data_IF_477093045064
#
_entry.id   IF_477093045064
#
_cell.length_a   1.000
_cell.length_b   1.000
_cell.length_c   1.000
_cell.angle_alpha   90.00
_cell.angle_beta   90.00
_cell.angle_gamma   90.00
#
_symmetry.space_group_name_H-M   'P 1'
#
loop_
_entity.id
_entity.type
_entity.pdbx_description
1 polymer ?
#
# COMPACT_ATOMS: atom_id res chain seq x y z
N UNK A 1 -19.21 -45.60 -0.73
CA UNK A 1 -19.55 -44.74 0.04
C UNK A 1 -18.72 -43.55 -0.23
N UNK A 2 -19.28 -42.82 -1.53
CA UNK A 2 -18.34 -41.46 -1.45
C UNK A 2 -18.69 -40.50 -0.36
N UNK A 3 -18.75 -40.18 0.75
CA UNK A 3 -18.93 -38.98 1.75
C UNK A 3 -18.56 -37.56 0.72
N UNK A 4 -20.16 -37.18 0.53
CA UNK A 4 -19.78 -35.86 -0.48
C UNK A 4 -18.74 -35.07 0.56
N UNK A 5 -18.34 -34.61 0.28
CA UNK A 5 -17.46 -33.64 0.81
C UNK A 5 -18.73 -32.26 1.14
N UNK A 6 -18.59 -31.75 2.38
CA UNK A 6 -19.57 -30.81 2.58
C UNK A 6 -18.80 -29.40 3.10
N UNK A 7 -18.82 -28.43 1.74
CA UNK A 7 -17.58 -27.96 1.53
C UNK A 7 -18.17 -27.05 2.57
N UNK A 8 -19.46 -26.63 3.28
CA UNK A 8 -20.06 -25.77 4.16
C UNK A 8 -19.56 -25.97 5.09
N UNK A 9 -18.55 -27.25 5.61
CA UNK A 9 -18.07 -27.79 7.05
C UNK A 9 -16.74 -26.74 7.48
N UNK A 10 -16.19 -26.35 5.90
CA UNK A 10 -14.75 -25.72 5.87
C UNK A 10 -14.90 -23.96 5.84
N UNK A 11 -16.32 -23.52 5.24
CA UNK A 11 -16.32 -22.55 5.06
C UNK A 11 -18.05 -21.73 5.46
N UNK A 12 -18.07 -20.65 6.20
CA UNK A 12 -19.30 -19.90 6.37
C UNK A 12 -19.04 -18.83 5.93
N UNK A 13 -19.49 -18.32 4.37
CA UNK A 13 -19.29 -17.17 4.63
C UNK A 13 -20.25 -15.94 4.62
N UNK A 14 -19.83 -15.06 5.57
CA UNK A 14 -21.14 -13.77 5.65
C UNK A 14 -21.67 -13.74 4.77
N UNK A 15 -22.74 -12.37 5.23
CA UNK A 15 -23.87 -12.20 4.23
C UNK A 15 -23.16 -11.43 3.06
N UNK A 16 -22.44 -10.43 2.94
CA UNK A 16 -21.09 -9.73 2.33
C UNK A 16 -20.54 -10.76 0.92
N UNK A 17 -20.14 -11.65 1.60
CA UNK A 17 -19.62 -12.70 0.80
C UNK A 17 -20.76 -13.44 0.07
N UNK A 18 -21.95 -14.17 0.82
CA UNK A 18 -22.30 -14.93 0.09
C UNK A 18 -23.18 -14.10 -1.23
N UNK A 19 -23.88 -12.73 -0.56
CA UNK A 19 -24.06 -11.58 -1.58
C UNK A 19 -23.22 -11.82 -3.37
N UNK A 20 -21.64 -12.14 -2.80
CA UNK A 20 -20.77 -12.19 -4.17
C UNK A 20 -20.26 -13.83 -4.59
N UNK A 21 -20.48 -14.50 -3.94
CA UNK A 21 -21.16 -15.77 -4.40
C UNK A 21 -22.09 -16.08 -5.27
N UNK A 22 -23.46 -15.60 -4.57
CA UNK A 22 -24.31 -15.39 -5.58
C UNK A 22 -24.83 -15.03 -6.95
N UNK A 23 -23.48 -14.14 -7.10
CA UNK A 23 -23.55 -13.44 -8.63
C UNK A 23 -22.78 -14.62 -9.86
N UNK A 24 -23.58 -14.73 -11.13
CA UNK A 24 -23.08 -15.74 -12.04
C UNK A 24 -21.97 -14.73 -12.84
N UNK A 25 -20.81 -14.38 -12.61
CA UNK A 25 -20.30 -13.82 -13.38
C UNK A 25 -18.79 -14.18 -13.74
N UNK A 26 -18.31 -14.33 -15.14
CA UNK A 26 -16.65 -14.94 -15.31
C UNK A 26 -15.99 -13.90 -14.74
N UNK A 27 -15.70 -13.04 -14.46
CA UNK A 27 -14.66 -11.89 -13.85
C UNK A 27 -15.18 -11.37 -12.44
N UNK A 28 -15.31 -11.74 -11.64
CA UNK A 28 -15.62 -10.38 -10.26
C UNK A 28 -14.41 -9.68 -9.56
N UNK A 29 -14.68 -8.04 -9.50
CA UNK A 29 -14.07 -7.35 -9.20
C UNK A 29 -14.55 -7.00 -8.41
N UNK A 30 -13.31 -7.06 -7.07
CA UNK A 30 -13.99 -6.36 -5.59
C UNK A 30 -12.64 -5.28 -5.00
N UNK A 31 -13.47 -3.95 -5.16
CA UNK A 31 -13.15 -2.80 -4.51
C UNK A 31 -13.90 -2.35 -3.09
N UNK A 32 -12.82 -3.63 -2.29
CA UNK A 32 -13.56 -4.14 -1.17
C UNK A 32 -12.43 -3.65 0.14
N UNK A 33 -12.57 -2.61 1.02
CA UNK A 33 -12.08 -2.63 2.09
C UNK A 33 -11.71 -3.29 2.92
N UNK A 34 -10.43 -3.60 3.77
CA UNK A 34 -9.33 -4.31 4.47
C UNK A 34 -9.97 -4.88 5.35
N UNK A 35 -9.62 -5.64 5.78
CA UNK A 35 -10.51 -6.81 6.80
C UNK A 35 -11.92 -7.31 6.49
N UNK A 36 -12.26 -7.31 5.51
CA UNK A 36 -13.43 -7.83 5.18
C UNK A 36 -13.68 -9.44 4.50
N UNK A 37 -12.45 -9.98 4.31
CA UNK A 37 -12.07 -11.61 3.69
C UNK A 37 -12.18 -12.06 2.89
N UNK A 38 -12.06 -10.66 1.78
CA UNK A 38 -11.48 -10.81 0.48
C UNK A 38 -10.60 -12.27 -0.11
N UNK A 39 -9.72 -12.78 0.43
CA UNK A 39 -8.84 -13.83 0.33
C UNK A 39 -9.27 -14.89 0.61
N UNK A 40 -10.01 -15.06 1.88
CA UNK A 40 -11.12 -16.37 2.50
C UNK A 40 -11.37 -16.36 0.97
N UNK A 41 -12.64 -15.44 0.89
CA UNK A 41 -13.78 -15.53 -0.46
C UNK A 41 -12.87 -16.13 -1.24
N UNK A 42 -11.86 -15.37 -1.92
CA UNK A 42 -11.14 -15.54 -3.21
C UNK A 42 -10.78 -17.03 -2.78
N UNK A 43 -10.29 -17.26 -2.15
CA UNK A 43 -9.92 -19.18 -1.99
C UNK A 43 -11.04 -20.36 -2.13
N UNK A 44 -12.11 -19.42 -1.88
CA UNK A 44 -13.73 -20.87 -1.61
C UNK A 44 -13.76 -20.78 -3.09
N UNK A 45 -14.19 -19.07 -3.83
CA UNK A 45 -14.22 -19.18 -5.60
C UNK A 45 -13.31 -20.12 -6.57
N UNK A 46 -12.11 -20.07 -5.52
CA UNK A 46 -10.90 -21.40 -6.55
C UNK A 46 -10.98 -22.55 -6.27
N UNK A 47 -11.61 -23.01 -5.37
CA UNK A 47 -12.14 -24.39 -4.69
C UNK A 47 -13.30 -25.01 -5.27
N UNK A 48 -14.13 -23.95 -5.16
CA UNK A 48 -15.75 -24.06 -6.25
C UNK A 48 -15.37 -24.49 -7.57
N UNK A 49 -14.54 -23.93 -8.39
CA UNK A 49 -14.05 -23.72 -9.51
C UNK A 49 -13.08 -24.98 -9.93
N UNK A 50 -12.44 -25.39 -8.82
CA UNK A 50 -12.05 -26.78 -9.20
C UNK A 50 -12.94 -27.52 -8.48
N UNK A 51 -13.62 -27.90 -8.21
CA UNK A 51 -15.12 -29.12 -7.95
C UNK A 51 -16.00 -29.00 -9.23
N UNK A 52 -15.98 -28.13 -9.52
CA UNK A 52 -17.28 -28.04 -10.99
C UNK A 52 -15.98 -28.23 -11.31
N UNK A 53 -15.17 -28.52 -12.66
CA UNK A 53 -14.34 -29.03 -13.62
C UNK A 53 -14.09 -30.46 -13.20
N UNK A 54 -13.99 -31.26 -12.20
CA UNK A 54 -14.34 -32.60 -12.00
C UNK A 54 -15.73 -32.90 -12.33
N UNK A 55 -16.66 -32.59 -12.69
CA UNK A 55 -17.49 -32.85 -12.32
C UNK A 55 -17.78 -32.72 -14.26
N UNK A 56 -17.45 -31.88 -15.00
CA UNK A 56 -16.91 -31.26 -16.32
C UNK A 56 -16.01 -32.86 -16.62
N UNK A 57 -15.30 -32.96 -16.20
CA UNK A 57 -14.31 -33.85 -16.30
C UNK A 57 -14.95 -35.32 -16.82
N UNK A 58 -15.70 -35.54 -15.47
CA UNK A 58 -16.40 -36.86 -15.99
C UNK A 58 -17.34 -37.05 -17.26
N UNK A 59 -17.64 -35.88 -17.75
CA UNK A 59 -18.97 -35.76 -18.35
C UNK A 59 -18.38 -35.55 -19.95
N UNK A 60 -17.34 -35.01 -20.06
CA UNK A 60 -16.36 -34.80 -21.35
C UNK A 60 -14.97 -35.63 -21.73
N UNK A 61 -14.37 -35.84 -21.13
CA UNK A 61 -13.18 -36.39 -21.47
C UNK A 61 -12.04 -35.76 -22.04
N UNK A 62 -12.55 -34.82 -22.45
CA UNK A 62 -11.65 -33.41 -23.81
C UNK A 62 -10.87 -32.66 -23.20
N UNK A 63 -11.21 -32.36 -21.91
CA UNK A 63 -11.06 -31.31 -21.33
C UNK A 63 -9.47 -30.96 -20.72
N UNK A 64 -8.49 -29.94 -21.15
CA UNK A 64 -7.43 -29.87 -20.28
C UNK A 64 -7.15 -30.09 -18.45
N UNK A 65 -6.58 -30.69 -18.15
CA UNK A 65 -6.09 -30.69 -16.73
C UNK A 65 -6.30 -29.00 -16.48
N UNK A 66 -7.09 -29.17 -15.03
CA UNK A 66 -7.55 -27.56 -14.01
C UNK A 66 -5.95 -27.23 -13.83
N UNK A 67 -6.01 -25.49 -14.06
CA UNK A 67 -5.14 -24.62 -14.16
C UNK A 67 -5.35 -23.28 -13.12
N UNK A 68 -5.02 -23.31 -12.03
CA UNK A 68 -5.26 -21.94 -11.87
C UNK A 68 -3.75 -21.55 -10.98
N UNK A 69 -4.00 -20.23 -10.93
CA UNK A 69 -2.88 -19.27 -10.87
C UNK A 69 -3.84 -18.38 -9.54
N UNK A 70 -2.56 -18.10 -8.80
CA UNK A 70 -2.86 -16.78 -7.48
C UNK A 70 -1.90 -15.99 -7.49
N UNK A 71 -1.93 -14.76 -8.23
CA UNK A 71 -0.79 -13.80 -8.49
C UNK A 71 -0.68 -12.45 -7.74
N UNK A 72 0.34 -12.15 -6.88
CA UNK A 72 0.36 -11.31 -6.11
C UNK A 72 1.22 -10.44 -6.11
N UNK A 73 1.36 -8.98 -5.79
CA UNK A 73 2.36 -7.93 -6.54
C UNK A 73 3.71 -8.01 -5.96
N UNK A 74 4.27 -8.98 -5.00
CA UNK A 74 5.30 -9.52 -4.98
C UNK A 74 5.69 -10.56 -4.12
N UNK A 75 7.00 -11.16 -3.73
CA UNK A 75 7.24 -12.53 -3.29
C UNK A 75 6.81 -12.50 -1.85
N UNK A 76 6.95 -11.56 -1.22
CA UNK A 76 6.71 -12.06 0.86
C UNK A 76 5.11 -11.98 0.40
N UNK A 77 4.22 -11.16 -0.47
CA UNK A 77 2.54 -11.56 -0.46
C UNK A 77 2.55 -12.65 -1.18
N UNK A 78 3.00 -12.79 -2.10
CA UNK A 78 2.96 -14.72 -2.51
C UNK A 78 3.18 -16.12 -1.61
N UNK A 79 4.55 -15.40 -0.97
CA UNK A 79 4.68 -16.19 0.20
C UNK A 79 3.45 -17.21 1.24
N UNK A 80 2.81 -15.14 2.12
CA UNK A 80 1.69 -15.54 2.55
C UNK A 80 0.54 -15.97 2.06
N UNK A 81 0.20 -15.72 0.95
CA UNK A 81 -1.24 -16.35 0.21
C UNK A 81 -0.82 -17.95 0.23
N UNK A 82 0.48 -18.38 -0.73
CA UNK A 82 0.75 -19.59 -0.32
C UNK A 82 0.42 -20.75 0.87
N UNK A 83 1.06 -19.97 1.98
CA UNK A 83 0.94 -20.29 3.27
C UNK A 83 0.00 -20.56 3.84
N UNK A 84 -1.15 -19.47 4.08
CA UNK A 84 -2.79 -19.53 4.12
C UNK A 84 -3.38 -20.60 3.17
N UNK A 85 -2.96 -20.57 1.75
CA UNK A 85 -3.86 -21.71 0.67
C UNK A 85 -3.61 -23.11 1.19
N UNK A 86 -2.18 -23.71 1.60
CA UNK A 86 -2.03 -25.02 2.05
C UNK A 86 -2.84 -24.74 3.57
N UNK A 87 -2.80 -23.95 4.30
CA UNK A 87 -3.15 -24.22 5.74
C UNK A 87 -5.21 -24.59 5.54
N UNK A 88 -5.75 -23.85 4.28
CA UNK A 88 -7.04 -24.11 4.45
C UNK A 88 -7.32 -25.15 3.15
N UNK A 89 -6.61 -25.29 2.40
CA UNK A 89 -7.03 -25.96 1.28
C UNK A 89 -7.63 -27.64 1.75
N UNK A 90 -8.50 -28.20 1.29
CA UNK A 90 -8.98 -29.76 2.18
C UNK A 90 -7.65 -30.90 1.39
N UNK A 91 -6.98 -31.22 2.03
CA UNK A 91 -5.98 -32.34 1.80
C UNK A 91 -6.63 -33.58 1.10
N UNK A 92 -7.97 -33.65 0.94
CA UNK A 92 -8.75 -34.99 -0.28
C UNK A 92 -8.53 -34.77 -1.73
N UNK A 93 -8.22 -33.23 -2.12
CA UNK A 93 -8.01 -32.71 -3.54
C UNK A 93 -6.76 -32.55 -3.44
N UNK A 94 -5.84 -32.92 -3.17
CA UNK A 94 -4.42 -32.89 -2.58
C UNK A 94 -3.94 -34.17 -3.55
N UNK A 95 -3.04 -34.04 -4.65
CA UNK A 95 -3.01 -35.62 -5.27
C UNK A 95 -1.62 -36.16 -4.62
N UNK A 96 -1.03 -37.68 -4.88
CA UNK A 96 0.42 -37.74 -4.52
C UNK A 96 1.37 -37.34 -5.05
N UNK A 97 1.40 -36.27 -6.20
CA UNK A 97 2.43 -35.69 -6.42
C UNK A 97 2.51 -34.38 -5.81
N UNK A 98 1.31 -34.15 -4.66
CA UNK A 98 1.49 -33.12 -3.39
C UNK A 98 2.05 -31.71 -3.65
N UNK A 99 2.63 -31.72 -2.75
CA UNK A 99 2.36 -29.77 -2.63
C UNK A 99 4.29 -29.47 -3.24
N UNK A 100 4.75 -28.72 -4.14
CA UNK A 100 5.88 -28.47 -4.22
C UNK A 100 6.57 -27.22 -3.64
N UNK A 101 6.84 -26.83 -2.53
CA UNK A 101 7.27 -25.76 -1.67
C UNK A 101 7.79 -24.99 -2.60
N UNK A 102 9.32 -25.39 -3.00
CA UNK A 102 10.34 -24.49 -3.73
C UNK A 102 9.77 -23.73 -5.25
N UNK A 103 8.26 -24.05 -6.18
CA UNK A 103 7.82 -23.09 -6.96
C UNK A 103 6.63 -23.10 -6.62
N UNK A 104 6.18 -22.87 -5.16
CA UNK A 104 4.52 -22.82 -4.68
C UNK A 104 3.62 -23.48 -5.87
N UNK A 105 4.14 -24.99 -6.15
CA UNK A 105 2.82 -25.55 -6.78
C UNK A 105 2.36 -26.40 -6.33
N UNK A 106 0.92 -26.50 -6.16
CA UNK A 106 0.23 -28.11 -5.64
C UNK A 106 -0.36 -28.77 -6.43
N UNK A 107 -0.39 -30.07 -6.82
CA UNK A 107 -0.81 -30.95 -7.70
C UNK A 107 -2.26 -31.41 -7.32
N UNK A 108 -3.68 -31.53 -7.87
CA UNK A 108 -4.54 -31.88 -7.85
C UNK A 108 -5.24 -33.00 -8.06
N UNK A 109 -6.21 -33.44 -7.65
CA UNK A 109 -6.38 -34.85 -7.72
C UNK A 109 -7.64 -34.72 -9.05
N UNK A 110 -7.65 -35.51 -10.51
CA UNK A 110 -9.04 -35.92 -10.76
C UNK A 110 -9.76 -36.71 -10.13
N UNK A 111 -10.97 -36.67 -10.77
CA UNK A 111 -12.27 -37.99 -10.62
C UNK A 111 -11.55 -39.09 -10.12
N UNK A 112 -10.45 -39.95 -11.04
CA UNK A 112 -10.04 -40.87 -11.06
C UNK A 112 -8.91 -41.13 -9.96
N UNK A 113 -8.65 -40.34 -9.25
CA UNK A 113 -8.00 -40.33 -8.13
C UNK A 113 -6.02 -39.80 -8.47
N UNK A 114 -6.09 -40.00 -9.92
CA UNK A 114 -5.15 -39.54 -10.39
C UNK A 114 -4.67 -38.17 -10.41
N UNK A 115 -3.33 -37.33 -10.84
CA UNK A 115 -2.63 -36.05 -11.14
C UNK A 115 -3.75 -35.72 -12.13
N UNK A 116 -4.49 -34.26 -11.69
CA UNK A 116 -5.58 -34.05 -12.72
C UNK A 116 -5.34 -32.62 -12.90
N UNK A 117 -5.50 -31.26 -12.33
CA UNK A 117 -4.61 -30.00 -11.99
C UNK A 117 -3.35 -29.60 -11.36
N UNK A 118 -3.41 -28.48 -11.13
CA UNK A 118 -2.89 -27.76 -10.15
C UNK A 118 -2.64 -26.13 -10.31
N UNK A 119 -2.40 -25.69 -9.05
CA UNK A 119 -2.81 -24.59 -8.56
C UNK A 119 -1.22 -24.00 -8.30
N UNK A 120 -0.88 -22.17 -8.83
CA UNK A 120 0.55 -22.22 -8.30
C UNK A 120 -0.05 -20.25 -7.78
N UNK A 121 1.07 -20.52 -7.15
CA UNK A 121 1.33 -19.27 -6.72
C UNK A 121 2.57 -17.93 -7.56
N UNK A 122 2.16 -17.14 -8.29
CA UNK A 122 3.22 -16.54 -8.76
C UNK A 122 3.55 -14.67 -7.93
N UNK A 123 4.26 -13.81 -8.23
CA UNK A 123 4.25 -12.97 -8.18
C UNK A 123 4.54 -11.99 -9.40
N UNK A 124 3.75 -10.77 -9.68
CA UNK A 124 3.97 -9.68 -10.57
C UNK A 124 5.32 -8.91 -10.67
N UNK A 125 5.74 -9.20 -10.12
CA UNK A 125 7.09 -8.87 -9.85
C UNK A 125 8.41 -8.27 -11.09
N UNK A 126 8.14 -9.38 -11.75
CA UNK A 126 8.38 -9.79 -13.35
C UNK A 126 7.39 -10.23 -13.81
N UNK A 127 6.61 -8.97 -14.59
CA UNK A 127 5.78 -9.22 -15.71
C UNK A 127 5.48 -10.22 -17.04
N UNK A 128 6.91 -10.52 -17.69
CA UNK A 128 7.36 -10.96 -18.55
C UNK A 128 7.57 -12.65 -17.72
N UNK A 129 7.32 -12.82 -16.83
CA UNK A 129 7.25 -14.66 -15.93
C UNK A 129 5.82 -14.86 -16.43
N UNK A 130 4.61 -13.70 -16.65
CA UNK A 130 3.57 -14.12 -16.66
C UNK A 130 3.16 -14.71 -18.05
N UNK A 131 3.31 -15.74 -18.76
CA UNK A 131 2.74 -16.47 -19.50
C UNK A 131 2.68 -17.71 -19.75
N UNK A 132 1.44 -17.68 -20.18
CA UNK A 132 1.18 -19.62 -20.24
C UNK A 132 0.07 -19.58 -20.91
N UNK A 133 -0.54 -20.94 -21.40
CA UNK A 133 -1.16 -21.14 -22.37
C UNK A 133 -2.48 -20.99 -22.00
N UNK A 134 -3.20 -21.00 -21.00
CA UNK A 134 -4.63 -20.21 -20.93
C UNK A 134 -4.59 -21.08 -19.11
N UNK A 135 -5.65 -20.74 -18.26
CA UNK A 135 -6.50 -20.57 -17.01
C UNK A 135 -7.33 -21.02 -16.89
N UNK A 136 -7.86 -22.07 -16.25
CA UNK A 136 -9.39 -22.06 -15.47
C UNK A 136 -10.02 -20.85 -14.47
N UNK A 137 -9.16 -20.68 -13.63
CA UNK A 137 -8.63 -19.99 -12.72
C UNK A 137 -7.91 -18.96 -12.40
N UNK A 138 -8.31 -17.51 -12.37
CA UNK A 138 -7.03 -16.73 -12.19
C UNK A 138 -7.32 -15.82 -10.53
N UNK A 139 -7.05 -16.23 -9.81
CA UNK A 139 -7.14 -14.94 -8.42
C UNK A 139 -5.75 -13.77 -8.46
N UNK A 140 -6.02 -12.59 -8.70
CA UNK A 140 -5.50 -11.36 -8.22
C UNK A 140 -5.41 -10.58 -7.24
N UNK A 141 -4.80 -11.04 -6.21
CA UNK A 141 -4.84 -10.57 -4.91
C UNK A 141 -3.86 -8.96 -4.85
N UNK A 142 -4.93 -7.95 -3.82
CA UNK A 142 -3.68 -6.66 -3.78
C UNK A 142 -3.71 -6.56 -5.03
N UNK A 143 -4.80 -6.08 -6.39
CA UNK A 143 -4.57 -5.96 -7.65
C UNK A 143 -4.16 -4.67 -7.93
N UNK A 144 -4.86 -3.34 -6.83
CA UNK A 144 -4.26 -1.89 -6.93
C UNK A 144 -3.01 -1.52 -6.99
N UNK A 145 -2.27 -2.43 -6.32
CA UNK A 145 -0.74 -2.98 -6.69
C UNK A 145 -0.23 -3.71 -7.49
N UNK A 146 -0.53 -3.99 -8.81
CA UNK A 146 -0.44 -5.30 -9.44
C UNK A 146 -0.40 -4.02 -11.03
N UNK A 147 0.36 -3.76 -11.87
CA UNK A 147 1.11 -3.12 -12.76
C UNK A 147 0.03 -3.28 -14.25
N UNK A 148 -0.20 -2.30 -15.16
CA UNK A 148 -0.78 -2.41 -16.41
C UNK A 148 -0.38 -3.61 -16.90
N UNK A 149 1.44 -3.74 -17.24
CA UNK A 149 2.00 -4.14 -18.19
C UNK A 149 1.62 -5.77 -17.34
N UNK A 150 1.38 -6.42 -16.05
CA UNK A 150 1.60 -7.49 -16.00
C UNK A 150 -0.01 -8.02 -15.77
N UNK A 151 -1.31 -7.02 -16.11
CA UNK A 151 -2.65 -7.82 -16.36
C UNK A 151 -2.66 -7.45 -17.74
N UNK A 152 -2.01 -7.00 -18.55
CA UNK A 152 -1.97 -7.14 -20.22
C UNK A 152 -1.59 -8.81 -20.63
N UNK A 153 -0.51 -9.34 -19.68
CA UNK A 153 0.06 -10.85 -19.95
C UNK A 153 -0.99 -11.64 -19.12
N UNK A 154 -1.69 -11.12 -18.42
CA UNK A 154 -2.97 -11.74 -17.49
C UNK A 154 -4.15 -12.28 -17.95
N UNK A 155 -4.48 -10.66 -18.32
CA UNK A 155 -5.76 -11.34 -19.15
C UNK A 155 -6.37 -11.64 -20.05
N UNK A 156 -5.69 -12.21 -21.13
CA UNK A 156 -5.48 -12.93 -22.43
C UNK A 156 -5.49 -14.23 -21.74
N UNK A 157 -5.05 -15.30 -20.49
CA UNK A 157 -4.86 -16.77 -20.07
C UNK A 157 -6.35 -16.91 -19.47
N UNK A 158 -7.28 -16.05 -19.37
CA UNK A 158 -8.53 -16.34 -19.24
C UNK A 158 -9.54 -16.34 -20.48
N UNK A 159 -8.90 -16.19 -21.76
CA UNK A 159 -9.75 -15.95 -23.15
C UNK A 159 -9.20 -17.71 -23.88
N UNK A 160 -8.73 -18.43 -23.45
CA UNK A 160 -8.12 -19.87 -23.65
C UNK A 160 -9.78 -20.46 -24.36
N UNK A 161 -10.32 -20.81 -25.11
CA UNK A 161 -11.47 -21.35 -25.39
C UNK A 161 -12.03 -22.97 -24.73
N UNK A 162 -10.14 -23.68 -24.56
CA UNK A 162 -10.18 -24.86 -23.77
C UNK A 162 -10.52 -24.78 -22.40
N UNK A 163 -10.79 -23.44 -21.66
CA UNK A 163 -10.14 -22.99 -20.48
C UNK A 163 -11.47 -22.75 -19.89
N UNK A 164 -12.12 -22.54 -18.86
CA UNK A 164 -13.35 -22.24 -18.09
C UNK A 164 -13.06 -20.80 -17.94
N UNK A 165 -12.15 -20.10 -17.28
CA UNK A 165 -11.60 -18.86 -17.43
C UNK A 165 -11.89 -18.12 -16.63
N UNK A 166 -12.61 -18.24 -15.62
CA UNK A 166 -12.91 -17.99 -14.29
C UNK A 166 -11.71 -16.51 -13.69
N UNK A 167 -12.33 -15.01 -13.14
CA UNK A 167 -11.66 -14.69 -12.49
C UNK A 167 -11.69 -13.75 -11.34
N UNK A 168 -10.73 -13.79 -10.45
CA UNK A 168 -11.37 -12.95 -9.09
C UNK A 168 -10.21 -11.53 -9.19
N UNK A 169 -10.39 -10.58 -9.28
CA UNK A 169 -9.32 -9.23 -8.66
C UNK A 169 -10.13 -8.85 -7.58
N UNK A 170 -9.35 -8.90 -6.69
CA UNK A 170 -9.13 -8.12 -5.35
C UNK A 170 -8.16 -7.09 -5.01
N UNK A 171 -8.67 -6.28 -4.05
CA UNK A 171 -7.81 -5.09 -3.22
C UNK A 171 -8.79 -3.98 -2.88
N UNK A 172 -8.28 -3.26 -2.32
CA UNK A 172 -8.97 -1.85 -2.21
C UNK A 172 -8.82 -1.09 -3.16
N UNK A 173 -9.41 0.50 -3.34
CA UNK A 173 -9.51 0.96 -4.67
C UNK A 173 -8.38 1.15 -5.22
N UNK A 174 -7.91 1.11 -6.34
CA UNK A 174 -6.68 1.72 -7.21
C UNK A 174 -6.87 3.43 -6.99
N UNK A 175 -5.28 3.64 -6.83
CA UNK A 175 -4.78 5.08 -6.55
C UNK A 175 -5.37 6.10 -7.89
N UNK A 176 -5.74 5.85 -9.01
CA UNK A 176 -5.60 6.24 -9.60
C UNK A 176 -6.57 5.94 -10.88
N UNK A 177 -7.24 6.87 -11.78
CA UNK A 177 -8.62 6.39 -12.17
C UNK A 177 -8.02 5.66 -13.48
N UNK A 178 -7.08 5.92 -13.94
CA UNK A 178 -6.51 5.00 -14.98
C UNK A 178 -5.97 3.64 -15.03
N UNK A 179 -5.81 3.38 -13.65
CA UNK A 179 -4.84 1.88 -13.45
C UNK A 179 -6.34 0.88 -14.03
N UNK A 180 -5.75 -0.09 -14.42
CA UNK A 180 -6.29 -1.41 -15.14
C UNK A 180 -7.43 -1.85 -14.30
N UNK A 181 -7.08 -1.88 -12.90
CA UNK A 181 -7.93 -2.63 -11.94
C UNK A 181 -9.46 -1.81 -11.54
N UNK A 182 -8.87 -0.25 -11.96
CA UNK A 182 -10.03 0.87 -12.10
C UNK A 182 -11.00 0.67 -12.95
N UNK A 183 -10.39 0.65 -14.22
CA UNK A 183 -11.15 0.20 -15.46
C UNK A 183 -12.00 -0.66 -15.64
N UNK A 184 -11.44 -2.13 -14.45
CA UNK A 184 -12.10 -3.34 -14.74
C UNK A 184 -13.09 -3.36 -13.57
N UNK A 185 -12.89 -2.56 -12.66
CA UNK A 185 -14.47 -2.01 -11.52
C UNK A 185 -15.46 -1.49 -12.26
N UNK A 186 -15.04 -0.11 -13.33
CA UNK A 186 -16.22 0.61 -14.10
C UNK A 186 -17.15 -0.65 -15.15
N UNK A 187 -16.07 -1.46 -15.63
CA UNK A 187 -16.61 -2.19 -16.54
C UNK A 187 -17.78 -3.39 -16.01
N UNK A 188 -17.22 -3.90 -15.03
CA UNK A 188 -18.28 -4.35 -14.01
C UNK A 188 -19.51 -3.81 -13.54
N UNK A 189 -19.36 -2.24 -13.36
CA UNK A 189 -20.32 -1.96 -12.92
C UNK A 189 -21.26 -1.41 -13.99
N UNK A 190 -21.20 -1.49 -15.04
CA UNK A 190 -22.08 -1.44 -16.58
C UNK A 190 -22.37 -2.88 -16.80
N UNK A 191 -21.73 -3.61 -16.30
CA UNK A 191 -22.06 -5.68 -16.97
C UNK A 191 -21.24 -5.41 -17.94
N UNK A 192 -20.47 -4.90 -18.16
CA UNK A 192 -19.73 -5.02 -19.70
C UNK A 192 -18.87 -6.43 -19.46
N UNK A 193 -18.66 -7.06 -20.41
CA UNK A 193 -18.04 -7.95 -20.90
C UNK A 193 -17.71 -9.47 -20.22
N UNK A 194 -18.68 -9.82 -19.54
CA UNK A 194 -18.98 -10.72 -18.27
C UNK A 194 -18.02 -10.27 -17.22
N UNK A 195 -17.84 -9.07 -16.72
CA UNK A 195 -17.48 -8.48 -15.47
C UNK A 195 -18.62 -8.26 -14.17
N UNK A 196 -18.41 -8.75 -12.85
CA UNK A 196 -19.36 -7.98 -11.95
C UNK A 196 -18.27 -7.35 -11.40
N UNK A 197 -18.94 -6.02 -10.94
CA UNK A 197 -17.90 -5.35 -9.40
C UNK A 197 -18.50 -5.37 -8.17
N UNK A 198 -18.63 -5.42 -7.18
CA UNK A 198 -18.61 -5.67 -5.52
C UNK A 198 -17.70 -4.63 -5.42
N UNK A 199 -18.48 -3.52 -4.21
CA UNK A 199 -18.07 -2.38 -3.46
C UNK A 199 -18.81 -2.79 -2.19
N UNK A 200 -17.86 -2.96 -1.18
CA UNK A 200 -17.84 -3.13 0.57
C UNK A 200 -16.71 -2.43 1.51
N UNK A 201 -17.38 -1.97 2.61
CA UNK A 201 -16.27 -1.64 3.60
C UNK A 201 -15.75 -2.50 4.87
N UNK A 202 -14.92 -1.99 5.55
CA UNK A 202 -14.60 -3.08 6.31
C UNK A 202 -15.70 -3.38 7.27
N UNK A 203 -16.36 -2.61 7.64
CA UNK A 203 -17.36 -2.45 8.88
C UNK A 203 -18.28 -3.27 8.27
N UNK A 204 -18.53 -3.68 7.30
CA UNK A 204 -19.64 -4.77 6.52
C UNK A 204 -19.18 -6.08 7.02
N UNK A 205 -18.30 -6.61 7.46
CA UNK A 205 -17.62 -7.96 8.32
C UNK A 205 -18.14 -8.18 9.70
N UNK A 206 -19.21 -9.03 9.67
CA UNK A 206 -20.04 -9.02 10.82
C UNK A 206 -18.50 -9.91 12.25
N UNK A 207 -17.83 -10.31 11.86
CA UNK A 207 -16.65 -11.14 12.40
C UNK A 207 -15.50 -9.62 13.07
N UNK A 208 -15.70 -8.92 12.42
CA UNK A 208 -14.98 -7.93 13.44
C UNK A 208 -15.80 -7.14 14.85
N UNK A 209 -15.14 -7.18 15.64
CA UNK A 209 -15.67 -6.85 17.33
C UNK A 209 -15.80 -5.54 17.11
N UNK A 210 -16.33 -5.21 18.45
CA UNK A 210 -15.99 -3.75 18.90
C UNK A 210 -15.02 -2.84 19.03
N UNK A 211 -14.23 -3.45 19.66
CA UNK A 211 -12.74 -2.96 19.96
C UNK A 211 -11.86 -2.86 18.61
N UNK A 212 -12.25 -4.29 17.39
CA UNK A 212 -11.71 -3.76 16.21
C UNK A 212 -11.83 -3.28 15.51
N UNK A 213 -13.43 -2.29 15.37
CA UNK A 213 -14.16 -1.33 14.93
C UNK A 213 -13.88 0.00 15.08
N UNK A 214 -13.61 0.20 16.80
CA UNK A 214 -13.20 0.87 17.21
C UNK A 214 -11.44 1.21 17.01
N UNK A 215 -10.31 0.59 16.87
CA UNK A 215 -9.44 0.71 16.34
C UNK A 215 -9.37 0.92 14.64
N UNK A 216 -9.59 0.61 14.06
CA UNK A 216 -9.72 0.86 12.83
C UNK A 216 -10.36 2.52 12.96
N UNK A 217 -11.40 2.89 13.64
CA UNK A 217 -11.78 3.97 13.45
C UNK A 217 -10.44 4.97 14.67
N UNK A 218 -9.90 4.89 14.89
CA UNK A 218 -8.51 4.98 15.47
C UNK A 218 -7.61 5.51 14.66
N UNK A 219 -7.75 4.68 13.79
CA UNK A 219 -6.54 4.99 12.80
C UNK A 219 -6.58 6.34 11.99
N UNK A 220 -8.10 7.23 11.71
CA UNK A 220 -8.18 8.08 11.23
C UNK A 220 -7.11 9.57 12.34
N UNK A 221 -6.50 9.23 13.09
CA UNK A 221 -5.57 10.11 14.12
C UNK A 221 -4.21 10.30 13.54
N UNK A 222 -3.98 8.63 12.89
CA UNK A 222 -2.42 8.63 12.69
C UNK A 222 -2.46 8.38 10.69
N UNK A 223 -3.40 8.25 9.63
CA UNK A 223 -3.67 8.57 8.43
C UNK A 223 -4.39 9.45 7.91
N UNK A 224 -3.54 10.08 6.82
CA UNK A 224 -4.48 11.23 5.80
C UNK A 224 -5.85 10.45 5.91
N UNK A 225 -6.86 11.21 5.80
CA UNK A 225 -8.63 11.10 5.75
C UNK A 225 -9.06 10.36 4.30
N UNK A 226 -8.29 10.38 3.53
CA UNK A 226 -8.23 10.04 2.24
C UNK A 226 -7.65 8.23 1.36
N UNK A 227 -6.94 8.16 3.02
CA UNK A 227 -5.93 6.70 2.64
C UNK A 227 -6.49 5.92 3.85
N UNK A 228 -7.12 6.57 4.93
CA UNK A 228 -8.31 5.67 5.44
C UNK A 228 -9.64 5.16 4.95
N UNK A 229 -9.73 6.86 4.27
CA UNK A 229 -11.36 5.86 3.28
C UNK A 229 -10.90 5.26 2.51
N UNK A 230 -10.19 5.14 1.54
CA UNK A 230 -9.41 4.21 0.72
C UNK A 230 -9.53 2.74 1.39
N UNK A 231 -8.74 2.68 2.43
CA UNK A 231 -8.02 1.75 3.03
C UNK A 231 -10.06 0.61 3.66
N UNK A 232 -10.50 1.59 4.39
CA UNK A 232 -11.58 0.96 4.81
C UNK A 232 -13.16 1.02 4.60
N UNK A 233 -12.95 2.22 3.53
CA UNK A 233 -14.19 2.25 3.20
C UNK A 233 -14.37 2.48 1.61
N UNK A 234 -13.36 1.62 0.94
CA UNK A 234 -12.94 1.31 -0.22
C UNK A 234 -13.65 2.43 -1.13
N UNK A 235 -12.97 3.52 -0.41
CA UNK A 235 -13.56 4.49 -1.22
C UNK A 235 -12.47 5.00 -2.08
N UNK A 236 -13.30 5.77 -3.41
CA UNK A 236 -12.12 5.65 -4.84
C UNK A 236 -12.04 7.36 -4.68
N UNK A 237 -10.87 7.73 -4.33
CA UNK A 237 -10.82 9.54 -4.80
C UNK A 237 -10.58 9.96 -6.07
N UNK A 238 -11.39 10.57 -6.41
CA UNK A 238 -11.16 10.86 -8.02
C UNK A 238 -10.02 12.68 -7.84
N UNK A 239 -9.80 13.13 -6.96
CA UNK A 239 -9.28 14.34 -6.30
C UNK A 239 -8.03 14.19 -7.27
N UNK A 240 -8.05 14.85 -8.32
CA UNK A 240 -6.42 14.95 -9.67
C UNK A 240 -5.57 15.74 -8.87
N UNK A 241 -5.21 16.37 -7.22
CA UNK A 241 -4.10 16.71 -6.48
C UNK A 241 -3.64 15.85 -5.58
N UNK A 242 -2.36 15.82 -5.40
CA UNK A 242 -1.96 15.17 -4.62
C UNK A 242 -2.17 15.52 -3.02
N UNK A 243 -2.15 17.02 -2.91
CA UNK A 243 -2.32 18.12 -1.72
C UNK A 243 -3.98 17.85 -1.76
N UNK A 244 -4.20 18.13 -0.81
CA UNK A 244 -5.91 18.74 -0.05
C UNK A 244 -5.73 19.54 0.62
N UNK A 245 -6.86 20.96 0.72
CA UNK A 245 -7.28 21.82 1.34
C UNK A 245 -6.10 22.58 1.49
N UNK A 246 -5.34 23.10 0.58
CA UNK A 246 -3.81 23.68 0.69
C UNK A 246 -4.51 25.15 0.70
N UNK A 247 -5.86 25.76 0.75
CA UNK A 247 -6.39 27.30 0.64
C UNK A 247 -6.93 27.02 1.72
N UNK A 248 -7.71 25.97 2.78
CA UNK A 248 -7.76 26.37 4.05
C UNK A 248 -6.73 26.19 5.38
N UNK A 249 -5.15 26.26 4.73
CA UNK A 249 -3.98 26.35 5.38
C UNK A 249 -3.19 27.87 5.24
N UNK A 250 -4.26 28.81 4.31
CA UNK A 250 -3.34 29.75 3.76
C UNK A 250 -3.64 30.87 4.90
N UNK A 251 -2.86 31.51 5.86
CA UNK A 251 -3.35 32.24 6.85
C UNK A 251 -2.14 33.43 7.17
N UNK A 252 -2.23 35.11 7.37
CA UNK A 252 -1.54 35.75 7.50
C UNK A 252 -0.95 35.99 6.94
N UNK A 253 0.19 37.16 6.71
CA UNK A 253 1.21 38.00 5.66
C UNK A 253 2.89 37.27 6.40
N UNK A 254 3.67 37.18 5.58
CA UNK A 254 5.10 37.32 5.55
C UNK A 254 5.38 38.54 6.84
N UNK A 255 6.32 37.46 7.81
CA UNK A 255 6.86 38.12 8.73
C UNK A 255 8.15 39.16 8.76
N UNK A 256 8.07 40.61 9.18
CA UNK A 256 9.32 41.41 8.65
C UNK A 256 10.38 41.17 9.81
N UNK A 257 10.61 40.27 10.52
CA UNK A 257 11.59 39.54 11.74
C UNK A 257 10.89 39.20 13.02
N UNK A 258 11.89 38.62 13.35
CA UNK A 258 11.49 37.65 15.25
C UNK A 258 10.78 37.80 15.83
N UNK A 259 9.79 37.66 16.30
CA UNK A 259 9.15 37.61 17.99
C UNK A 259 10.11 37.26 19.08
N UNK A 260 9.99 38.10 19.82
CA UNK A 260 10.99 37.57 20.93
C UNK A 260 10.47 36.87 21.74
N UNK A 261 11.08 35.66 22.59
CA UNK A 261 10.69 34.50 22.80
C UNK A 261 9.81 33.32 21.89
N UNK A 262 9.75 33.50 20.66
CA UNK A 262 9.35 32.49 19.48
C UNK A 262 10.51 31.52 19.17
N UNK A 263 10.26 30.79 18.89
CA UNK A 263 11.11 29.44 18.82
C UNK A 263 10.90 29.67 16.99
N UNK A 264 12.07 29.35 16.54
CA UNK A 264 12.26 29.26 14.79
C UNK A 264 12.99 28.26 14.57
N UNK A 265 12.38 27.53 13.33
CA UNK A 265 13.17 26.56 12.95
C UNK A 265 13.15 26.64 11.23
N UNK A 266 13.94 25.94 10.16
CA UNK A 266 14.20 25.96 8.65
C UNK A 266 13.78 25.14 8.03
N UNK A 267 13.63 24.63 6.81
CA UNK A 267 13.60 23.66 5.91
C UNK A 267 14.07 23.99 4.72
N UNK A 268 15.27 23.95 4.04
CA UNK A 268 16.31 24.09 2.88
C UNK A 268 16.04 23.23 2.42
N UNK A 269 15.46 23.22 0.60
CA UNK A 269 15.62 22.33 -0.28
C UNK A 269 16.76 22.99 -1.34
N UNK A 270 17.86 21.94 -1.73
CA UNK A 270 18.78 22.61 -1.94
C UNK A 270 18.60 22.54 -3.70
N UNK A 271 18.81 23.03 -4.31
CA UNK A 271 18.59 22.94 -5.89
C UNK A 271 19.95 22.53 -6.48
N UNK A 272 20.11 21.61 -7.69
CA UNK A 272 21.08 21.20 -8.34
C UNK A 272 21.81 22.39 -9.66
N UNK A 273 22.41 22.82 -9.74
CA UNK A 273 23.16 23.88 -11.23
C UNK A 273 22.77 24.72 -11.62
N UNK A 274 21.41 24.50 -12.30
CA UNK A 274 19.76 24.51 -12.85
C UNK A 274 18.67 23.91 -12.36
N UNK A 275 18.53 23.85 -11.10
CA UNK A 275 17.42 23.88 -10.21
C UNK A 275 17.48 24.91 -9.24
N UNK A 276 16.37 25.25 -8.84
CA UNK A 276 15.65 26.49 -7.66
C UNK A 276 16.66 26.32 -6.45
N UNK A 277 16.78 26.77 -5.42
CA UNK A 277 16.93 26.03 -3.99
C UNK A 277 15.45 27.32 -3.49
N UNK A 278 15.58 26.73 -2.13
CA UNK A 278 14.35 26.99 -1.18
C UNK A 278 14.66 27.03 -0.22
N UNK A 279 14.36 28.01 0.79
CA UNK A 279 14.83 27.73 2.46
C UNK A 279 13.08 28.64 2.96
N UNK A 280 12.42 27.47 3.96
CA UNK A 280 11.28 28.08 4.67
C UNK A 280 11.63 28.17 6.04
N UNK A 281 11.32 29.55 6.34
CA UNK A 281 11.18 29.32 7.99
C UNK A 281 9.90 29.45 8.78
N UNK A 282 9.85 29.02 9.50
CA UNK A 282 8.31 28.71 10.62
C UNK A 282 9.12 28.88 11.69
N UNK A 283 7.67 28.95 12.83
CA UNK A 283 7.21 29.28 13.94
C UNK A 283 7.13 27.84 14.26
N UNK A 284 7.88 27.63 15.30
CA UNK A 284 7.94 25.88 15.92
C UNK A 284 6.46 25.52 16.52
N UNK A 285 6.46 26.58 17.46
CA UNK A 285 5.50 26.55 18.21
C UNK A 285 4.09 26.33 17.27
N UNK A 286 3.66 27.06 16.21
CA UNK A 286 2.45 27.74 15.83
C UNK A 286 2.59 26.48 14.48
N UNK A 287 3.29 26.03 14.02
CA UNK A 287 3.75 25.59 12.95
C UNK A 287 3.17 26.61 11.52
N UNK A 288 3.54 27.14 11.92
CA UNK A 288 3.63 28.49 10.97
C UNK A 288 4.76 29.16 10.13
N UNK A 289 4.64 29.14 8.34
CA UNK A 289 5.30 29.90 7.95
C UNK A 289 5.83 30.87 7.98
N UNK A 290 6.92 31.80 8.49
CA UNK A 290 6.88 32.93 8.94
C UNK A 290 7.27 34.11 7.97
N UNK A 291 8.66 33.50 7.22
CA UNK A 291 9.31 33.58 5.95
C UNK A 291 9.80 32.53 4.95
N UNK A 292 10.17 33.17 3.64
CA UNK A 292 10.13 32.11 2.56
C UNK A 292 11.07 33.00 1.80
N UNK A 293 12.32 31.95 1.42
CA UNK A 293 13.48 32.71 0.80
C UNK A 293 13.20 31.62 -0.45
N UNK A 294 13.31 32.25 -1.82
CA UNK A 294 13.81 31.63 -2.90
C UNK A 294 14.91 32.14 -3.58
N UNK A 295 16.17 31.47 -4.13
CA UNK A 295 16.93 31.64 -4.67
C UNK A 295 16.53 30.97 -6.47
N UNK A 296 17.08 32.13 -7.40
CA UNK A 296 16.40 31.53 -9.11
C UNK A 296 17.83 30.78 -9.77
N UNK A 297 17.55 30.29 -10.83
CA UNK A 297 18.51 29.38 -11.13
C UNK A 297 19.77 29.89 -10.98
N UNK A 298 20.94 28.92 -11.34
CA UNK A 298 22.04 29.85 -11.49
C UNK A 298 22.87 30.70 -10.38
N UNK A 299 21.94 30.57 -9.14
CA UNK A 299 22.39 31.62 -8.50
C UNK A 299 23.74 31.04 -7.30
N UNK A 300 24.53 31.84 -7.64
CA UNK A 300 26.34 30.90 -6.59
C UNK A 300 25.64 30.52 -5.68
N UNK A 301 26.61 29.30 -5.11
CA UNK A 301 26.35 28.72 -4.00
C UNK A 301 26.92 29.62 -2.67
N UNK A 302 27.77 30.35 -2.65
CA UNK A 302 28.75 30.87 -2.26
C UNK A 302 27.70 32.30 -1.52
N UNK A 303 26.66 32.29 -2.84
CA UNK A 303 25.70 34.00 -2.39
C UNK A 303 24.82 32.99 -1.26
N UNK A 304 24.28 31.87 -2.26
CA UNK A 304 23.10 31.07 -1.13
C UNK A 304 23.45 30.87 0.16
N UNK A 305 24.85 30.46 -0.05
CA UNK A 305 25.16 29.77 1.92
C UNK A 305 25.39 31.48 2.62
N UNK A 306 25.72 32.45 2.29
CA UNK A 306 25.81 33.50 2.97
C UNK A 306 24.72 34.37 3.31
N UNK A 307 23.93 34.19 2.48
CA UNK A 307 21.99 34.62 2.66
C UNK A 307 21.38 33.91 3.94
N UNK A 308 21.54 31.99 3.90
CA UNK A 308 21.34 31.17 5.01
C UNK A 308 22.01 31.85 5.70
N UNK A 309 23.53 31.93 6.23
CA UNK A 309 24.16 32.52 7.64
C UNK A 309 23.02 33.75 7.99
N UNK A 310 23.28 34.14 7.15
CA UNK A 310 21.91 35.73 7.65
C UNK A 310 21.23 35.65 8.00
N UNK A 311 20.17 34.71 6.75
CA UNK A 311 18.67 34.38 7.53
C UNK A 311 18.61 33.51 9.01
N UNK A 312 19.74 32.86 9.34
CA UNK A 312 19.47 32.00 10.62
C UNK A 312 20.16 32.87 11.76
N UNK A 313 21.34 33.76 11.93
CA UNK A 313 21.36 34.58 12.58
C UNK A 313 19.88 35.85 12.90
N UNK A 314 19.17 36.13 12.08
CA UNK A 314 18.47 37.19 12.11
C UNK A 314 17.10 37.07 13.05
N UNK A 315 16.78 35.30 12.36
CA UNK A 315 15.76 34.90 12.52
C UNK A 315 16.32 33.99 13.95
N UNK A 316 17.25 33.72 14.93
CA UNK A 316 17.81 32.65 15.61
C UNK A 316 17.19 31.82 15.53
N UNK A 317 17.61 30.94 14.43
CA UNK A 317 16.67 29.81 14.35
C UNK A 317 17.72 28.94 14.61
N UNK A 318 17.05 28.18 15.35
CA UNK A 318 17.35 26.43 16.75
C UNK A 318 17.54 25.52 15.77
N UNK A 319 17.18 25.22 14.64
CA UNK A 319 17.46 24.08 13.96
C UNK A 319 17.18 24.47 12.12
N UNK A 320 18.35 23.98 11.43
CA UNK A 320 18.13 23.65 9.93
C UNK A 320 18.19 22.65 9.51
N UNK A 321 17.00 22.38 8.77
CA UNK A 321 17.13 20.58 8.16
C UNK A 321 17.36 21.15 6.22
N UNK A 322 17.93 20.46 6.21
CA UNK A 322 18.44 20.21 4.90
C UNK A 322 18.31 18.70 3.90
N UNK A 323 18.78 18.61 2.73
CA UNK A 323 18.71 17.62 1.62
C UNK A 323 20.08 17.45 2.14
N UNK A 324 20.96 16.12 2.74
CA UNK A 324 22.34 15.91 2.60
C UNK A 324 22.24 15.18 1.88
N UNK A 325 22.00 14.90 0.73
CA UNK A 325 22.36 13.73 -0.67
C UNK A 325 23.09 14.64 -1.87
N UNK A 326 24.36 13.84 -1.77
CA UNK A 326 25.30 14.28 -2.73
C UNK A 326 25.42 15.73 -2.71
N UNK A 327 25.69 16.60 -3.64
CA UNK A 327 26.38 17.96 -3.40
C UNK A 327 25.93 18.52 -1.81
N UNK A 328 24.27 18.30 -1.21
CA UNK A 328 24.10 18.83 -0.18
C UNK A 328 24.95 18.72 0.99
N UNK A 329 25.88 17.47 1.33
CA UNK A 329 26.88 16.66 1.76
C UNK A 329 27.94 18.18 2.10
N UNK A 330 28.54 18.84 1.04
CA UNK A 330 29.41 19.52 1.01
C UNK A 330 29.06 21.13 1.71
N UNK A 331 27.83 21.22 1.40
CA UNK A 331 27.24 22.72 1.09
C UNK A 331 26.59 22.79 2.74
N UNK A 332 26.39 21.45 3.44
CA UNK A 332 26.26 21.11 4.76
C UNK A 332 27.47 21.43 5.83
N UNK A 333 28.55 20.85 5.22
CA UNK A 333 29.48 20.61 6.06
C UNK A 333 30.46 22.21 6.12
N UNK A 334 30.02 22.79 5.04
CA UNK A 334 30.70 24.53 4.99
C UNK A 334 29.51 25.27 6.14
N UNK A 335 28.35 24.85 6.13
CA UNK A 335 27.32 25.70 7.11
C UNK A 335 27.78 25.51 8.49
N UNK A 336 27.93 24.25 9.11
CA UNK A 336 28.63 23.77 10.22
C UNK A 336 29.58 23.85 10.55
N UNK A 337 30.64 24.33 9.72
CA UNK A 337 31.83 25.17 9.92
C UNK A 337 31.87 26.57 10.60
N UNK A 338 31.15 27.00 9.89
CA UNK A 338 30.76 28.49 10.38
C UNK A 338 29.50 28.73 11.59
N UNK A 339 29.25 27.30 12.61
CA UNK A 339 28.41 27.52 13.23
C UNK A 339 26.75 27.35 12.99
N UNK A 340 26.17 26.90 11.97
CA UNK A 340 25.24 26.83 11.78
C UNK A 340 24.33 25.42 12.19
N UNK A 341 23.27 25.34 12.98
CA UNK A 341 22.54 24.35 13.45
C UNK A 341 22.01 22.90 12.27
N UNK A 342 22.90 22.53 11.88
CA UNK A 342 22.05 21.49 10.62
C UNK A 342 22.03 20.37 11.16
N UNK A 343 20.61 20.24 10.56
CA UNK A 343 20.00 18.33 10.73
C UNK A 343 20.08 18.03 9.26
N UNK A 344 21.28 17.16 9.55
CA UNK A 344 20.66 16.55 7.54
C UNK A 344 19.62 15.38 7.72
N UNK A 345 19.24 15.53 6.48
CA UNK A 345 18.13 14.43 5.81
C UNK A 345 18.48 14.18 4.62
N UNK A 346 18.02 12.78 4.94
CA UNK A 346 18.85 12.01 3.51
C UNK A 346 17.66 11.86 2.51
N UNK A 347 17.51 12.03 1.46
CA UNK A 347 16.61 11.65 0.38
C UNK A 347 17.00 10.59 0.02
N UNK A 348 15.85 9.14 0.28
CA UNK A 348 15.76 8.34 -0.48
C UNK A 348 14.09 7.67 -0.85
N UNK A 349 13.71 7.17 -1.81
CA UNK A 349 12.37 7.48 -1.99
C UNK A 349 11.62 7.09 -1.28
N UNK A 350 11.41 6.23 -0.18
CA UNK A 350 10.84 6.25 0.83
C UNK A 350 10.51 7.42 1.99
N UNK A 351 12.02 8.02 2.06
CA UNK A 351 12.38 9.44 3.06
C UNK A 351 11.01 10.53 2.30
N UNK A 352 11.51 10.54 1.13
CA UNK A 352 10.70 11.62 0.50
C UNK A 352 9.26 11.16 0.39
N UNK A 353 8.57 9.59 0.44
CA UNK A 353 7.49 9.77 0.48
C UNK A 353 6.38 10.01 2.23
N UNK A 354 7.68 9.81 2.96
CA UNK A 354 7.44 10.07 4.28
C UNK A 354 6.88 11.50 4.66
N UNK A 355 8.33 12.23 4.19
CA UNK A 355 8.08 13.88 4.37
C UNK A 355 6.49 14.21 3.46
N UNK A 356 6.12 13.83 2.60
CA UNK A 356 4.91 13.90 1.71
C UNK A 356 3.73 13.78 2.89
N UNK A 357 3.90 12.78 3.16
CA UNK A 357 2.60 12.11 3.78
C UNK A 357 2.54 12.65 4.90
N UNK A 358 3.16 13.24 5.94
CA UNK A 358 3.11 13.92 7.25
C UNK A 358 2.63 15.39 6.16
N UNK A 359 3.16 16.46 5.18
CA UNK A 359 3.16 17.40 5.10
C UNK A 359 1.42 17.54 4.52
N UNK A 360 0.87 15.96 3.67
CA UNK A 360 -0.37 15.61 3.27
C UNK A 360 -1.73 15.78 4.85
N UNK A 361 -1.09 14.84 5.41
CA UNK A 361 -1.62 15.12 7.44
C UNK A 361 -1.49 16.33 7.68
N UNK A 362 -0.54 16.86 7.64
CA UNK A 362 -0.46 18.23 8.27
C UNK A 362 -1.73 19.23 7.55
N UNK A 363 -1.93 19.64 6.55
CA UNK A 363 -2.91 20.07 5.27
C UNK A 363 -4.05 19.72 5.37
N UNK A 364 -4.51 18.66 5.56
CA UNK A 364 -5.74 17.59 5.92
C UNK A 364 -6.23 18.17 7.34
N UNK A 365 -5.32 18.60 8.27
CA UNK A 365 -5.84 18.56 9.60
C UNK A 365 -5.82 20.02 9.84
N UNK A 366 -5.15 20.56 9.10
CA UNK A 366 -4.85 22.48 9.29
C UNK A 366 -4.23 22.70 10.52
N UNK A 367 -3.02 21.51 10.68
CA UNK A 367 -2.24 21.78 11.94
C UNK A 367 -1.01 22.41 11.24
N UNK A 368 -0.68 23.27 10.10
CA UNK A 368 -0.15 24.15 9.60
C UNK A 368 -0.67 25.22 8.86
N UNK A 369 0.08 26.45 8.91
CA UNK A 369 -0.08 27.49 8.00
C UNK A 369 1.00 28.04 7.51
N UNK A 370 0.61 29.04 6.04
CA UNK A 370 1.31 29.38 5.67
C UNK A 370 0.76 30.72 4.74
N UNK A 371 1.25 31.83 4.59
CA UNK A 371 0.75 32.64 4.09
C UNK A 371 0.50 32.82 2.49
N UNK A 372 0.02 33.56 1.43
CA UNK A 372 -0.15 33.33 0.28
C UNK A 372 1.18 33.82 -0.68
N UNK A 373 2.02 32.50 -0.68
CA UNK A 373 3.37 32.23 -1.22
C UNK A 373 3.15 32.20 -2.50
N UNK A 374 3.01 32.47 -3.48
CA UNK A 374 2.66 32.36 -5.21
C UNK A 374 3.50 30.66 -5.80
N UNK A 375 4.61 30.98 -5.48
CA UNK A 375 5.64 29.81 -5.73
C UNK A 375 4.59 28.12 -5.34
N UNK A 376 5.22 28.31 -3.77
CA UNK A 376 4.90 27.44 -3.23
C UNK A 376 3.22 27.16 -3.50
N UNK A 377 2.52 27.89 -3.48
CA UNK A 377 0.81 27.12 -3.89
C UNK A 377 0.53 26.41 -5.36
N UNK A 378 1.21 27.07 -6.16
CA UNK A 378 1.72 26.68 -7.74
C UNK A 378 2.73 25.12 -7.57
N UNK A 379 3.02 25.11 -6.81
CA UNK A 379 3.89 23.78 -6.79
C UNK A 379 2.98 22.66 -5.43
N UNK A 380 2.57 23.33 -4.85
CA UNK A 380 1.40 22.56 -3.84
C UNK A 380 0.28 21.62 -4.71
N UNK A 381 -0.29 22.90 -5.74
CA UNK A 381 -1.67 22.38 -6.30
C UNK A 381 -0.90 21.64 -7.76
N UNK A 382 0.11 21.66 -8.17
CA UNK A 382 0.47 21.34 -9.68
C UNK A 382 1.34 19.58 -9.06
N UNK A 383 1.49 19.14 -7.88
CA UNK A 383 1.52 18.15 -7.36
C UNK A 383 0.73 17.03 -7.58
N UNK A 384 1.63 16.13 -8.78
CA UNK A 384 0.37 14.83 -8.54
C UNK A 384 1.42 13.14 -8.68
N UNK A 385 0.45 12.57 -8.71
CA UNK A 385 0.95 11.39 -9.13
C UNK A 385 1.50 10.86 -10.58
N UNK A 386 2.82 10.61 -10.71
CA UNK A 386 3.04 10.38 -12.41
C UNK A 386 3.24 8.86 -12.43
N UNK A 387 2.95 8.27 -13.18
CA UNK A 387 3.16 6.68 -13.34
C UNK A 387 4.52 6.64 -14.38
N UNK A 388 5.68 5.85 -13.70
CA UNK A 388 6.70 5.58 -14.10
C UNK A 388 6.64 4.83 -15.31
N UNK A 389 7.85 4.12 -15.94
CA UNK A 389 8.01 3.04 -16.83
C UNK A 389 8.33 1.63 -15.82
N UNK A 390 7.70 0.56 -16.52
CA UNK A 390 7.25 0.01 -15.38
C UNK A 390 6.15 -0.19 -14.35
N UNK A 391 4.89 0.91 -14.47
CA UNK A 391 3.56 0.95 -14.14
C UNK A 391 3.86 1.37 -12.74
N UNK A 392 4.76 1.76 -11.55
CA UNK A 392 4.82 2.03 -10.44
C UNK A 392 4.48 3.59 -10.71
N UNK A 393 4.10 3.82 -9.14
CA UNK A 393 3.42 5.60 -9.61
C UNK A 393 4.68 6.48 -8.14
N UNK A 394 4.76 7.66 -8.64
CA UNK A 394 5.34 8.18 -8.06
C UNK A 394 5.18 9.85 -8.08
N UNK A 395 4.66 10.50 -6.64
CA UNK A 395 4.40 11.64 -6.22
C UNK A 395 5.34 12.94 -6.68
N UNK A 396 4.76 13.60 -7.66
CA UNK A 396 6.18 14.46 -7.89
C UNK A 396 5.87 15.86 -8.82
N UNK A 397 5.79 16.73 -8.82
CA UNK A 397 5.90 17.93 -9.77
C UNK A 397 5.55 17.07 -11.28
N UNK A 398 4.95 17.95 -12.18
CA UNK A 398 5.16 17.55 -13.40
C UNK A 398 5.88 18.40 -14.34
N UNK A 399 6.48 17.52 -15.27
CA UNK A 399 7.22 17.82 -16.04
C UNK A 399 7.80 19.63 -16.23
N UNK A 400 8.75 20.31 -16.37
CA UNK A 400 8.39 21.53 -16.29
C UNK A 400 7.96 22.51 -15.05
N UNK A 401 7.36 21.60 -14.41
CA UNK A 401 7.15 22.50 -12.64
C UNK A 401 8.58 21.92 -12.02
N UNK A 402 8.42 22.48 -10.64
CA UNK A 402 9.56 21.96 -9.59
C UNK A 402 9.17 22.17 -8.23
N UNK A 403 9.51 21.30 -7.26
CA UNK A 403 8.97 20.75 -5.91
C UNK A 403 9.81 21.53 -4.92
N UNK A 404 11.06 21.87 -5.62
CA UNK A 404 11.92 22.55 -4.20
C UNK A 404 11.10 23.41 -2.75
N UNK A 405 10.01 24.01 -3.00
CA UNK A 405 9.11 24.76 -1.87
C UNK A 405 8.50 23.69 -1.49
N UNK A 406 7.56 22.91 -1.98
CA UNK A 406 7.00 22.01 -1.33
C UNK A 406 8.26 21.06 -0.25
N UNK A 407 9.26 20.83 -0.76
CA UNK A 407 10.23 19.92 0.22
C UNK A 407 10.72 20.97 1.22
N UNK A 408 11.00 22.28 0.72
CA UNK A 408 11.59 23.27 1.83
C UNK A 408 10.51 23.47 2.89
N UNK A 409 9.01 23.22 2.58
CA UNK A 409 7.98 23.34 3.48
C UNK A 409 8.13 21.98 4.43
N UNK A 410 8.30 20.80 3.91
CA UNK A 410 8.25 19.12 4.08
C UNK A 410 9.22 19.28 5.67
N UNK A 411 10.56 19.56 5.01
CA UNK A 411 11.92 19.70 5.55
C UNK A 411 11.59 20.51 6.85
N UNK A 412 11.30 21.60 6.82
CA UNK A 412 10.70 22.78 8.14
C UNK A 412 9.69 21.82 8.92
N UNK A 413 8.63 21.45 8.38
CA UNK A 413 7.95 20.54 8.99
C UNK A 413 8.27 19.43 10.04
N UNK A 414 9.16 18.59 9.33
CA UNK A 414 9.81 17.47 10.26
C UNK A 414 10.40 17.56 11.02
N UNK A 415 11.21 19.15 11.31
CA UNK A 415 11.70 19.86 12.33
C UNK A 415 11.49 20.09 13.69
N UNK A 416 9.34 20.51 13.14
CA UNK A 416 8.65 20.63 14.03
C UNK A 416 8.34 20.08 14.76
N UNK A 417 7.90 18.85 14.11
CA UNK A 417 8.00 17.51 14.77
C UNK A 417 8.79 16.66 15.88
N UNK A 418 10.00 16.63 15.01
CA UNK A 418 10.50 16.08 16.27
C UNK A 418 11.16 16.92 17.25
N UNK A 419 10.84 18.13 17.44
CA UNK A 419 11.21 18.93 18.65
C UNK A 419 10.05 18.96 19.55
N UNK A 420 9.05 18.65 19.52
CA UNK A 420 8.32 18.32 20.45
C UNK A 420 8.38 16.90 21.38
N UNK A 421 7.98 16.98 22.54
CA UNK A 421 8.26 15.96 23.40
C UNK A 421 6.74 15.13 23.37
N UNK A 422 6.09 14.71 22.79
CA UNK A 422 5.16 13.98 22.41
C UNK A 422 4.95 13.18 21.29
N UNK A 423 6.23 13.31 20.65
CA UNK A 423 6.51 12.67 19.68
C UNK A 423 7.27 11.34 19.66
N UNK A 424 8.15 11.15 21.03
CA UNK A 424 9.08 10.37 20.84
C UNK A 424 8.63 8.96 20.74
N UNK A 425 7.45 8.76 20.20
CA UNK A 425 6.90 7.15 20.24
C UNK A 425 7.31 6.65 18.68
N UNK A 426 8.02 7.56 17.67
CA UNK A 426 7.69 6.73 15.99
C UNK A 426 9.20 7.09 15.94
N UNK A 427 10.08 5.89 16.65
CA UNK A 427 11.25 6.18 15.55
C UNK A 427 11.48 5.05 14.11
N UNK A 428 11.94 5.65 13.21
CA UNK A 428 11.83 4.74 11.96
C UNK A 428 12.24 3.82 12.55
N UNK A 429 11.67 2.81 12.02
CA UNK A 429 12.09 1.21 11.69
C UNK A 429 13.44 1.45 10.72
N UNK A 430 14.81 2.26 11.27
CA UNK A 430 15.57 1.73 10.13
C UNK A 430 16.24 0.17 10.18
N UNK A 431 17.03 -0.09 9.07
CA UNK A 431 17.45 -1.70 8.79
C UNK A 431 18.24 -1.36 10.37
N UNK A 432 17.80 -1.71 11.18
CA UNK A 432 19.06 -2.72 11.66
C UNK A 432 18.93 -4.23 11.47
N UNK A 433 20.24 -4.31 11.31
CA UNK A 433 20.81 -5.66 10.92
C UNK A 433 20.45 -6.40 12.40
N UNK A 434 19.07 -6.91 12.70
CA UNK A 434 19.37 -7.71 13.83
C UNK A 434 21.05 -8.91 13.77
N UNK A 435 21.33 -8.40 14.72
CA UNK A 435 22.89 -9.07 15.32
C UNK A 435 21.86 -10.30 16.12
N UNK A 436 21.54 -11.48 16.50
CA UNK A 436 21.29 -12.31 17.66
C UNK A 436 22.15 -12.20 19.12
N UNK A 437 22.19 -11.87 19.96
CA UNK A 437 23.07 -11.98 21.11
C UNK A 437 23.47 -13.54 20.65
N UNK A 438 24.44 -13.50 21.48
CA UNK A 438 25.11 -15.16 22.07
C UNK A 438 24.43 -15.98 22.89
N UNK A 439 23.42 -15.50 23.26
CA UNK A 439 22.22 -16.33 24.33
C UNK A 439 21.32 -16.79 23.22
N UNK A 440 20.45 -15.75 22.37
CA UNK A 440 20.03 -16.55 21.16
C UNK A 440 19.91 -17.29 20.35
N UNK A 441 21.40 -17.43 19.96
CA UNK A 441 22.24 -18.31 19.21
C UNK A 441 22.05 -19.70 19.64
N UNK A 442 22.07 -20.34 21.17
CA UNK A 442 22.16 -21.05 21.99
C UNK A 442 20.93 -22.07 22.40
N UNK A 443 20.30 -21.29 21.90
CA UNK A 443 18.58 -22.11 22.08
C UNK A 443 18.22 -22.92 20.86
N UNK A 444 19.03 -23.95 21.29
CA UNK A 444 18.44 -24.66 20.26
C UNK A 444 17.18 -25.00 19.82
N UNK A 445 17.09 -25.11 18.18
CA UNK A 445 15.11 -25.57 17.84
C UNK A 445 15.49 -27.09 17.84
N UNK A 446 14.80 -27.48 18.61
CA UNK A 446 14.76 -28.80 18.47
C UNK A 446 13.33 -29.25 17.71
N UNK A 447 14.11 -29.72 16.93
CA UNK A 447 13.56 -31.15 15.99
C UNK A 447 12.42 -31.42 17.17
N UNK A 448 11.12 -31.08 17.33
CA UNK A 448 10.14 -32.00 17.17
C UNK A 448 8.72 -31.30 18.54
N UNK A 449 7.82 -30.84 17.46
CA UNK A 449 6.65 -30.66 17.51
C UNK A 449 5.87 -29.70 17.04
N UNK A 450 5.34 -29.89 15.66
CA UNK A 450 4.81 -29.05 14.77
C UNK A 450 3.00 -29.36 15.33
N UNK A 451 2.91 -30.09 16.57
CA UNK A 451 1.33 -29.70 16.90
C UNK A 451 0.89 -28.55 17.46
N UNK A 452 1.57 -27.87 17.74
CA UNK A 452 1.68 -26.77 18.70
C UNK A 452 1.01 -25.25 18.00
N UNK A 453 1.48 -24.74 16.59
CA UNK A 453 0.56 -24.13 15.95
C UNK A 453 -0.74 -24.64 14.92
N UNK A 454 -0.79 -25.97 14.73
CA UNK A 454 -2.25 -26.36 14.72
C UNK A 454 -3.32 -26.38 15.52
N UNK A 455 -3.35 -26.62 17.07
CA UNK A 455 -3.57 -26.71 18.15
C UNK A 455 -4.41 -25.24 17.85
N UNK A 456 -3.25 -24.06 18.33
CA UNK A 456 -3.83 -22.68 18.55
C UNK A 456 -4.62 -22.30 17.37
N UNK A 457 -4.32 -22.42 16.03
CA UNK A 457 -5.19 -22.27 15.21
C UNK A 457 -6.34 -23.20 14.87
N UNK A 458 -6.75 -23.94 15.62
CA UNK A 458 -8.08 -25.16 15.92
C UNK A 458 -8.76 -23.97 16.19
N UNK A 459 -8.72 -24.12 17.97
CA UNK A 459 -8.78 -23.36 19.23
C UNK A 459 -9.49 -21.88 18.50
N UNK A 460 -8.33 -20.82 17.73
CA UNK A 460 -8.74 -20.06 16.79
C UNK A 460 -10.21 -19.64 16.44
N UNK A 461 -10.24 -21.03 15.14
CA UNK A 461 -11.27 -21.37 14.10
C UNK A 461 -12.36 -21.74 15.17
N UNK A 462 -12.72 -22.61 15.83
CA UNK A 462 -13.44 -22.77 17.01
C UNK A 462 -13.79 -21.24 17.66
N UNK A 463 -13.34 -20.77 18.12
CA UNK A 463 -14.15 -19.43 19.01
C UNK A 463 -14.55 -18.73 17.48
N UNK A 464 -14.07 -18.74 16.12
CA UNK A 464 -14.84 -17.79 15.17
C UNK A 464 -15.73 -18.54 14.83
N UNK A 465 -16.11 -20.24 14.84
CA UNK A 465 -17.66 -20.91 14.64
C UNK A 465 -18.65 -20.34 15.39
N UNK A 466 -17.79 -21.04 16.70
CA UNK A 466 -19.16 -20.02 17.71
C UNK A 466 -19.25 -18.90 17.86
N UNK A 467 -18.32 -18.00 17.53
CA UNK A 467 -19.09 -16.53 17.31
C UNK A 467 -20.30 -16.25 16.11
N UNK A 468 -19.83 -16.93 15.05
CA UNK A 468 -21.04 -16.96 14.01
C UNK A 468 -22.06 -17.78 14.19
N UNK A 469 -22.23 -19.15 15.20
CA UNK A 469 -23.41 -19.27 15.59
C UNK A 469 -24.09 -18.08 16.29
N UNK A 470 -23.64 -17.52 17.63
CA UNK A 470 -24.09 -17.23 18.54
C UNK A 470 -24.31 -15.29 17.95
N UNK A 471 -24.08 -15.22 16.19
CA UNK A 471 -25.12 -14.32 15.19
C UNK A 471 -25.82 -15.00 14.74
N UNK A 472 -26.13 -15.92 14.60
CA UNK A 472 -27.56 -16.61 13.73
C UNK A 472 -26.45 -17.09 11.79
N UNK A 473 -25.10 -16.69 12.05
CA UNK A 473 -25.04 -17.02 10.45
C UNK A 473 -24.31 -18.47 10.17
N UNK A 474 -26.02 -19.56 9.92
CA UNK A 474 -25.62 -20.26 9.93
C UNK A 474 -25.01 -21.01 7.74
#
# INVERSE_FOLDING_TARGET
MQQQLNLNDFYKPHPGQQRVHGVDAKIKVLEIGRRWGKSRFALWELIRRYVESLEIEVESHLIPPFHAWIVTPNFPQARQIWNEMIAFFPNEFISPAGIKQDSWLMHLKGSDKRTWGQIEVKSAHDPDSLQTAGLDFLWISEAQDISDKAFEKLLPTLRSPERLGYGIFEGIPALYPDHWFRRAFVAGERGERGFASFKATSFENPLLTAEQKAEIESDKELLPERVWRRMYMAEFSDSAGYFTNIDANIAGDPMQGPIPGARYIAGLDLGRKLDPSVMVIMDAAERKMVHYQGWDDGTEWVTQREHVARLVEEWGIEQLCLDATGIGDVFMSELIEIGIPVSPYIFSQSSREHLLQQLVVALERQTISFFNEKRLLRQLRAFQYRKLPGGRYKAEAPPGEHDDAVFALALALEVADSSHPASSSFRPIGNSRYVPTQAEANSGWNQGNLEGPKLMRLRKLEKIAKRAEELGIN
#
